data_IF_517617655829
#
_entry.id   IF_517617655829
#
_cell.length_a   1.000
_cell.length_b   1.000
_cell.length_c   1.000
_cell.angle_alpha   90.00
_cell.angle_beta   90.00
_cell.angle_gamma   90.00
#
_symmetry.space_group_name_H-M   'P 1'
#
loop_
_entity.id
_entity.type
_entity.pdbx_description
1 polymer ?
#
# COMPACT_ATOMS: atom_id res chain seq x y z
N UNK A 1 -37.47 -42.98 -1.62
CA UNK A 1 -38.71 -42.01 -1.79
C UNK A 1 -38.46 -40.78 -1.98
N UNK A 2 -39.59 -40.43 -3.33
CA UNK A 2 -39.49 -39.26 -4.39
C UNK A 2 -40.61 -38.52 -3.41
N UNK A 3 -40.82 -37.40 -4.10
CA UNK A 3 -42.09 -36.48 -3.86
C UNK A 3 -41.43 -34.71 -3.51
N UNK A 4 -41.08 -34.16 -4.67
CA UNK A 4 -42.17 -33.32 -5.35
C UNK A 4 -42.74 -32.33 -4.92
N UNK A 5 -42.44 -30.90 -5.08
CA UNK A 5 -43.04 -29.62 -4.86
C UNK A 5 -44.36 -29.36 -5.37
N UNK A 6 -44.43 -28.40 -4.88
CA UNK A 6 -45.66 -27.41 -5.15
C UNK A 6 -45.90 -26.34 -5.13
N UNK A 7 -45.58 -24.79 -6.12
CA UNK A 7 -46.43 -24.01 -6.80
C UNK A 7 -47.82 -23.63 -6.22
N UNK A 8 -48.74 -22.70 -5.60
CA UNK A 8 -48.76 -20.66 -6.94
C UNK A 8 -49.40 -20.30 -6.22
N UNK A 9 -50.28 -19.14 -6.82
CA UNK A 9 -49.89 -17.57 -6.48
C UNK A 9 -51.31 -16.65 -6.64
N UNK A 10 -51.08 -15.47 -6.25
CA UNK A 10 -52.08 -14.04 -7.10
C UNK A 10 -51.05 -12.56 -7.12
N UNK A 11 -50.98 -12.35 -7.96
CA UNK A 11 -52.00 -11.79 -9.16
C UNK A 11 -51.32 -10.73 -9.77
N UNK A 12 -50.77 -10.45 -11.25
CA UNK A 12 -51.90 -10.38 -12.50
C UNK A 12 -51.89 -8.48 -12.09
N UNK A 13 -51.14 -7.93 -13.21
CA UNK A 13 -51.99 -6.92 -14.90
C UNK A 13 -51.03 -6.29 -15.48
N UNK A 14 -51.16 -6.48 -16.70
CA UNK A 14 -50.07 -6.23 -18.24
C UNK A 14 -50.98 -5.54 -18.94
N UNK A 15 -50.56 -5.01 -20.34
CA UNK A 15 -49.54 -3.85 -20.22
C UNK A 15 -50.50 -2.35 -21.40
N UNK A 16 -49.83 -1.37 -21.86
CA UNK A 16 -49.84 -0.78 -23.14
C UNK A 16 -50.73 0.53 -23.22
N UNK A 17 -50.99 1.63 -23.35
CA UNK A 17 -51.20 1.72 -24.65
C UNK A 17 -50.38 3.59 -24.63
N UNK A 18 -50.94 4.27 -26.10
CA UNK A 18 -49.61 5.25 -26.25
C UNK A 18 -50.88 7.00 -26.22
N UNK A 19 -49.91 7.78 -26.83
CA UNK A 19 -50.23 8.91 -26.81
C UNK A 19 -52.05 9.74 -27.47
N UNK A 20 -52.56 10.52 -27.56
CA UNK A 20 -52.39 11.96 -28.06
C UNK A 20 -52.91 13.39 -27.74
N UNK A 21 -52.33 14.18 -27.70
CA UNK A 21 -52.82 15.56 -27.79
C UNK A 21 -53.73 16.63 -27.24
N UNK A 22 -54.02 17.77 -27.08
CA UNK A 22 -54.29 19.38 -27.47
C UNK A 22 -54.91 20.21 -26.34
N UNK A 23 -54.20 21.30 -26.21
CA UNK A 23 -54.14 22.10 -24.94
C UNK A 23 -53.84 24.33 -25.84
N UNK A 24 -54.61 24.28 -26.80
CA UNK A 24 -54.37 25.35 -28.10
C UNK A 24 -54.60 26.66 -27.00
N UNK A 25 -54.03 27.79 -27.36
CA UNK A 25 -53.92 29.06 -27.31
C UNK A 25 -53.74 30.23 -28.93
N UNK A 26 -54.63 30.88 -29.01
CA UNK A 26 -54.19 31.85 -30.49
C UNK A 26 -54.45 33.05 -30.20
N UNK A 27 -53.95 34.16 -30.45
CA UNK A 27 -54.05 35.50 -30.60
C UNK A 27 -53.10 35.84 -31.71
N UNK A 28 -53.51 36.72 -32.74
CA UNK A 28 -52.90 37.17 -33.93
C UNK A 28 -52.19 38.71 -34.03
N UNK A 29 -51.78 39.28 -34.70
CA UNK A 29 -51.09 39.11 -36.29
C UNK A 29 -49.81 40.07 -36.17
N UNK A 30 -49.39 39.71 -37.65
CA UNK A 30 -48.32 40.56 -37.97
C UNK A 30 -48.10 42.27 -38.64
N UNK A 31 -47.09 42.78 -38.79
CA UNK A 31 -45.76 42.75 -40.08
C UNK A 31 -44.81 43.10 -39.53
N UNK A 32 -43.80 42.37 -40.30
CA UNK A 32 -42.51 43.02 -41.20
C UNK A 32 -41.68 43.79 -40.87
N UNK A 33 -40.44 43.44 -40.67
CA UNK A 33 -39.07 44.40 -41.10
C UNK A 33 -37.93 43.10 -41.23
N UNK A 34 -37.58 43.11 -42.39
CA UNK A 34 -36.44 42.35 -42.59
C UNK A 34 -34.81 43.03 -41.82
N UNK A 35 -34.16 42.40 -40.91
CA UNK A 35 -32.99 42.96 -40.62
C UNK A 35 -32.17 41.48 -40.50
N UNK A 36 -31.20 41.37 -41.28
CA UNK A 36 -30.36 40.60 -41.25
C UNK A 36 -29.68 40.32 -40.29
N UNK A 37 -29.81 39.35 -39.25
CA UNK A 37 -29.17 38.92 -38.52
C UNK A 37 -27.85 37.73 -38.91
N UNK A 38 -26.73 38.58 -38.84
CA UNK A 38 -25.45 37.52 -39.71
C UNK A 38 -25.62 36.29 -38.48
N UNK A 39 -25.49 34.92 -39.51
CA UNK A 39 -24.60 34.19 -39.18
C UNK A 39 -23.23 34.43 -38.42
N UNK A 40 -23.27 35.18 -37.32
CA UNK A 40 -21.17 34.37 -36.70
C UNK A 40 -21.83 33.20 -36.38
N UNK A 41 -21.09 32.56 -37.50
CA UNK A 41 -20.37 31.29 -37.10
C UNK A 41 -19.07 31.63 -35.91
N UNK A 42 -18.75 31.32 -34.96
CA UNK A 42 -18.44 31.48 -33.73
C UNK A 42 -18.62 30.04 -33.94
N UNK A 43 -17.65 29.33 -34.83
CA UNK A 43 -16.79 28.01 -34.33
C UNK A 43 -15.51 28.59 -33.48
N UNK A 44 -15.78 28.95 -32.40
CA UNK A 44 -15.10 29.18 -31.32
C UNK A 44 -14.58 27.47 -31.07
N UNK A 45 -13.24 26.97 -31.97
CA UNK A 45 -12.30 25.78 -31.37
C UNK A 45 -12.20 25.84 -29.98
N UNK A 46 -12.81 25.04 -29.33
CA UNK A 46 -12.47 25.36 -28.10
C UNK A 46 -10.98 24.00 -27.61
N UNK A 47 -10.55 25.45 -27.27
CA UNK A 47 -8.80 25.01 -26.93
C UNK A 47 -8.96 23.55 -26.60
N UNK A 48 -8.33 22.61 -27.30
CA UNK A 48 -7.85 21.43 -26.58
C UNK A 48 -7.55 21.10 -25.40
N UNK A 49 -8.27 20.21 -24.55
CA UNK A 49 -7.86 20.44 -23.02
C UNK A 49 -7.61 18.58 -22.49
N UNK A 50 -6.51 18.34 -21.51
CA UNK A 50 -6.24 17.43 -21.37
C UNK A 50 -6.91 16.36 -21.05
N UNK A 51 -7.64 15.14 -21.59
CA UNK A 51 -8.20 14.10 -20.81
C UNK A 51 -8.15 13.54 -19.50
N UNK A 52 -7.35 13.84 -19.01
CA UNK A 52 -6.90 13.22 -17.49
C UNK A 52 -7.21 14.17 -16.23
N UNK A 53 -6.85 15.57 -16.24
CA UNK A 53 -7.15 16.77 -15.85
C UNK A 53 -8.42 17.70 -15.78
N UNK A 54 -8.72 17.65 -17.50
CA UNK A 54 -9.66 18.32 -17.80
C UNK A 54 -9.73 19.84 -17.92
N UNK A 55 -8.16 20.06 -17.75
CA UNK A 55 -7.65 21.38 -17.90
C UNK A 55 -7.27 21.41 -19.32
N UNK A 56 -7.71 22.61 -19.46
CA UNK A 56 -7.11 23.50 -21.34
C UNK A 56 -5.80 24.31 -21.53
N UNK A 57 -5.75 25.33 -19.87
CA UNK A 57 -4.74 25.85 -20.06
C UNK A 57 -3.30 25.40 -19.60
N UNK A 58 -2.33 24.71 -20.00
CA UNK A 58 -1.27 24.11 -19.21
C UNK A 58 -0.24 25.86 -18.13
N UNK A 59 0.91 25.31 -17.97
CA UNK A 59 1.45 26.40 -17.05
C UNK A 59 2.25 26.31 -18.57
N UNK A 60 3.14 27.85 -18.35
CA UNK A 60 3.52 28.37 -20.03
C UNK A 60 4.49 26.58 -20.32
N UNK A 61 5.35 25.91 -19.64
CA UNK A 61 6.35 24.50 -19.94
C UNK A 61 5.58 23.07 -19.85
N UNK A 62 3.95 23.00 -20.00
CA UNK A 62 3.01 21.97 -20.13
C UNK A 62 2.46 21.96 -21.28
N UNK A 63 3.15 21.20 -22.06
CA UNK A 63 2.22 21.14 -23.79
C UNK A 63 1.64 19.82 -23.97
N UNK A 64 0.25 20.10 -24.27
CA UNK A 64 -0.35 18.89 -24.84
C UNK A 64 -0.14 17.93 -26.00
N UNK A 65 -0.34 17.07 -25.65
CA UNK A 65 0.70 15.52 -26.77
C UNK A 65 -0.86 14.95 -26.72
N UNK A 66 -0.72 14.14 -28.50
CA UNK A 66 -1.00 13.06 -29.07
C UNK A 66 -0.41 12.04 -28.84
N UNK A 67 -0.86 11.18 -28.17
CA UNK A 67 0.34 9.86 -27.70
C UNK A 67 -0.20 8.75 -28.44
N UNK A 68 -1.10 8.70 -28.33
CA UNK A 68 -1.92 7.30 -29.34
C UNK A 68 -2.91 7.36 -30.45
N UNK A 69 -3.56 6.49 -31.00
CA UNK A 69 -4.65 6.64 -31.86
C UNK A 69 -6.39 7.60 -31.13
N UNK A 70 -6.18 7.68 -30.10
CA UNK A 70 -7.56 8.46 -29.61
C UNK A 70 -7.91 9.86 -30.82
N UNK A 71 -9.03 9.49 -30.46
CA UNK A 71 -9.80 10.62 -31.65
C UNK A 71 -10.58 11.75 -30.94
N UNK A 72 -11.06 12.66 -31.42
CA UNK A 72 -11.49 13.89 -30.12
C UNK A 72 -11.14 14.54 -29.21
N UNK A 73 -11.88 14.63 -28.19
CA UNK A 73 -11.70 15.26 -27.25
C UNK A 73 -10.38 14.60 -26.48
N UNK A 74 -10.98 13.26 -26.59
CA UNK A 74 -9.81 11.80 -25.82
C UNK A 74 -8.38 12.09 -26.15
N UNK A 75 -7.89 12.76 -27.12
CA UNK A 75 -6.49 12.81 -28.08
C UNK A 75 -5.42 13.37 -27.47
N UNK A 76 -5.96 14.76 -26.98
CA UNK A 76 -4.98 15.40 -25.89
C UNK A 76 -4.68 14.78 -24.43
N UNK A 77 -3.86 14.91 -24.34
CA UNK A 77 -3.21 14.81 -22.74
C UNK A 77 -1.74 15.85 -22.12
N UNK A 78 -1.81 16.08 -21.30
CA UNK A 78 -0.76 16.79 -20.85
C UNK A 78 0.75 15.84 -20.66
N UNK A 79 1.83 15.95 -20.96
CA UNK A 79 2.89 14.90 -20.91
C UNK A 79 2.96 14.78 -19.20
N UNK A 80 3.02 15.79 -18.32
CA UNK A 80 2.93 15.79 -17.35
C UNK A 80 1.98 14.40 -16.22
N UNK A 81 0.43 14.37 -16.95
CA UNK A 81 -0.29 13.92 -16.24
C UNK A 81 -0.30 12.51 -17.05
N UNK A 82 0.14 11.92 -17.85
CA UNK A 82 0.81 11.18 -18.97
C UNK A 82 1.63 10.32 -18.07
N UNK A 83 2.37 10.75 -18.29
CA UNK A 83 3.72 10.42 -16.94
C UNK A 83 3.78 10.00 -15.46
N UNK A 84 2.46 11.13 -14.94
CA UNK A 84 1.81 10.68 -13.48
C UNK A 84 0.82 8.61 -13.75
N UNK A 85 0.44 9.18 -14.30
CA UNK A 85 -0.87 8.06 -14.90
C UNK A 85 0.19 6.91 -15.16
N UNK A 86 1.25 6.52 -16.24
CA UNK A 86 2.26 5.66 -16.51
C UNK A 86 3.05 5.22 -14.76
N UNK A 87 3.36 5.96 -14.21
CA UNK A 87 4.19 5.23 -12.75
C UNK A 87 3.41 4.93 -12.50
N UNK A 88 1.71 5.48 -12.26
CA UNK A 88 0.48 4.43 -10.77
C UNK A 88 0.75 3.43 -11.32
N UNK A 89 0.03 3.35 -12.60
CA UNK A 89 -1.11 1.87 -13.34
C UNK A 89 0.00 1.22 -13.28
N UNK A 90 -0.77 -0.40 -13.11
CA UNK A 90 -0.18 -1.57 -13.40
C UNK A 90 -0.27 -2.27 -14.34
N UNK A 91 0.64 -3.05 -15.01
CA UNK A 91 0.71 -3.89 -16.43
C UNK A 91 1.26 -2.81 -17.44
N UNK A 92 -0.02 -3.21 -18.72
CA UNK A 92 0.37 -2.72 -20.13
C UNK A 92 0.11 -0.94 -20.47
N UNK A 93 -0.21 -0.05 -19.25
CA UNK A 93 -0.85 0.97 -19.12
C UNK A 93 0.58 2.39 -19.33
N UNK A 94 1.60 1.31 -18.95
CA UNK A 94 3.26 1.88 -19.28
C UNK A 94 3.54 2.19 -20.69
N UNK A 95 3.27 1.21 -21.56
CA UNK A 95 3.57 1.02 -22.52
C UNK A 95 2.80 1.24 -23.89
N UNK A 96 1.80 1.00 -23.15
CA UNK A 96 -0.08 1.38 -23.77
C UNK A 96 -0.99 2.24 -23.76
N UNK A 97 -1.54 2.50 -24.31
CA UNK A 97 -2.71 3.72 -24.34
C UNK A 97 -3.60 2.27 -23.23
N UNK A 98 -4.30 2.65 -22.35
CA UNK A 98 -5.41 2.53 -21.23
C UNK A 98 -6.52 2.24 -22.51
N UNK A 99 -7.35 3.65 -22.99
CA UNK A 99 -8.22 3.72 -24.25
C UNK A 99 -8.07 2.80 -25.26
N UNK A 100 -7.19 2.98 -25.95
CA UNK A 100 -7.19 2.36 -27.60
C UNK A 100 -6.82 1.49 -27.69
N UNK A 101 -5.65 0.95 -26.43
CA UNK A 101 -4.81 -0.14 -26.71
C UNK A 101 -3.52 -0.15 -27.56
N UNK A 102 -3.44 1.58 -28.37
CA UNK A 102 -2.04 1.21 -29.14
C UNK A 102 -1.12 1.34 -28.05
N UNK A 103 0.12 0.95 -28.70
CA UNK A 103 1.29 1.22 -28.50
C UNK A 103 2.28 2.87 -28.08
N UNK A 104 2.45 2.93 -27.11
CA UNK A 104 3.21 4.44 -27.24
C UNK A 104 4.38 4.55 -27.74
N UNK A 105 4.51 5.51 -28.60
CA UNK A 105 5.94 5.76 -28.66
C UNK A 105 6.91 6.56 -28.13
N UNK A 106 8.19 5.29 -26.99
CA UNK A 106 9.13 5.49 -26.31
C UNK A 106 10.50 5.99 -26.99
N UNK A 107 10.68 7.00 -27.10
CA UNK A 107 11.87 7.89 -26.82
C UNK A 107 13.24 7.95 -25.68
N UNK A 108 13.94 6.85 -25.51
CA UNK A 108 15.22 6.66 -24.42
C UNK A 108 16.28 8.52 -24.57
N UNK A 109 16.21 8.60 -23.22
CA UNK A 109 16.93 9.85 -22.54
C UNK A 109 17.81 9.30 -21.17
N UNK A 110 18.87 9.04 -21.77
CA UNK A 110 20.00 9.12 -20.61
C UNK A 110 20.13 10.24 -19.45
N UNK A 111 19.44 10.20 -18.52
CA UNK A 111 19.89 11.48 -17.57
C UNK A 111 21.36 11.18 -16.77
N UNK A 112 22.13 11.82 -16.67
CA UNK A 112 23.77 11.51 -15.97
C UNK A 112 23.49 11.76 -14.12
N UNK A 113 22.14 11.98 -14.16
CA UNK A 113 21.92 12.70 -12.64
C UNK A 113 21.27 11.22 -11.98
N UNK A 114 21.98 9.88 -12.03
CA UNK A 114 21.57 8.75 -11.25
C UNK A 114 21.98 8.43 -9.53
N UNK A 115 23.00 9.71 -9.31
CA UNK A 115 24.03 9.20 -8.14
C UNK A 115 22.89 10.35 -7.07
N UNK A 116 22.86 11.52 -7.42
CA UNK A 116 22.03 12.31 -6.23
C UNK A 116 20.52 11.35 -6.13
N UNK A 117 19.80 10.80 -7.42
CA UNK A 117 18.55 10.24 -6.89
C UNK A 117 18.76 8.64 -6.49
N UNK A 118 19.92 8.10 -6.05
CA UNK A 118 20.40 7.03 -5.51
C UNK A 118 20.58 7.25 -3.81
N UNK A 119 21.01 8.69 -3.89
CA UNK A 119 21.22 9.05 -2.59
C UNK A 119 20.11 9.56 -1.93
N UNK A 120 18.66 10.21 -2.78
CA UNK A 120 17.58 10.54 -2.30
C UNK A 120 16.91 9.07 -1.86
N UNK A 121 16.89 7.96 -2.44
CA UNK A 121 16.87 6.71 -2.59
C UNK A 121 16.96 6.14 -0.52
N UNK A 122 18.24 5.70 -0.69
CA UNK A 122 19.00 5.56 0.06
C UNK A 122 18.36 6.24 1.70
N UNK A 123 18.57 7.68 1.55
CA UNK A 123 17.44 8.47 2.56
C UNK A 123 16.34 8.06 2.88
N UNK A 124 15.78 8.02 2.12
CA UNK A 124 13.79 7.70 2.39
C UNK A 124 13.88 6.03 2.71
N UNK A 125 14.34 5.37 2.41
CA UNK A 125 14.73 3.97 3.33
C UNK A 125 15.08 3.75 4.85
N UNK A 126 16.50 4.92 5.01
CA UNK A 126 16.75 5.19 5.83
C UNK A 126 15.94 5.85 6.77
N UNK A 127 14.77 6.38 6.54
CA UNK A 127 14.11 7.44 7.24
C UNK A 127 13.25 6.59 7.72
N UNK A 128 12.38 5.70 7.01
CA UNK A 128 11.64 4.76 7.39
C UNK A 128 11.92 3.53 7.97
N UNK A 129 13.11 3.09 8.04
CA UNK A 129 13.72 2.07 8.72
C UNK A 129 13.93 2.79 10.51
N UNK A 130 14.64 3.91 9.66
CA UNK A 130 14.70 4.47 11.27
C UNK A 130 13.76 4.83 12.23
N UNK A 131 12.42 5.16 11.63
CA UNK A 131 11.19 5.52 12.19
C UNK A 131 10.66 4.58 13.23
N UNK A 132 10.64 3.33 12.46
CA UNK A 132 10.45 1.83 12.91
C UNK A 132 11.49 1.49 13.66
N UNK A 133 12.80 2.09 14.16
CA UNK A 133 13.48 1.54 15.10
C UNK A 133 13.22 2.40 16.25
N UNK A 134 12.87 3.93 16.34
CA UNK A 134 12.19 5.00 16.91
C UNK A 134 10.89 4.63 17.37
N UNK A 135 9.99 3.95 16.93
CA UNK A 135 8.84 3.10 17.62
C UNK A 135 9.03 2.47 18.38
N UNK A 136 10.12 1.28 17.89
CA UNK A 136 10.50 0.27 19.05
C UNK A 136 10.88 0.28 20.13
N UNK A 137 11.88 1.70 19.96
CA UNK A 137 12.51 1.73 21.17
C UNK A 137 11.64 2.73 22.42
N UNK A 138 10.96 3.66 21.44
CA UNK A 138 9.45 4.22 22.51
C UNK A 138 9.14 3.07 23.37
N UNK A 139 8.69 2.13 22.73
CA UNK A 139 7.97 0.97 23.31
C UNK A 139 8.82 0.24 24.53
N UNK A 140 9.99 -0.27 24.06
CA UNK A 140 10.86 -0.51 25.33
C UNK A 140 11.31 0.13 26.45
N UNK A 141 11.01 1.45 25.97
CA UNK A 141 11.47 3.25 26.79
C UNK A 141 10.29 2.98 28.08
N UNK A 142 9.35 2.61 27.44
CA UNK A 142 7.82 3.00 28.01
C UNK A 142 7.68 0.98 28.81
N UNK A 143 8.20 0.53 28.60
CA UNK A 143 8.48 -0.64 29.57
C UNK A 143 9.13 -0.65 30.75
N UNK A 144 10.54 0.13 30.35
CA UNK A 144 11.22 0.35 31.18
C UNK A 144 10.84 1.10 32.14
N UNK A 145 10.45 2.32 31.61
CA UNK A 145 9.88 3.52 32.56
C UNK A 145 8.50 2.90 33.51
N UNK A 146 7.75 2.04 33.30
CA UNK A 146 6.76 1.72 34.15
C UNK A 146 7.28 0.97 35.35
N UNK A 147 8.51 -0.27 35.08
CA UNK A 147 9.20 -1.03 35.78
C UNK A 147 10.40 0.14 36.27
N UNK A 148 10.68 1.01 36.34
CA UNK A 148 11.37 2.24 37.00
C UNK A 148 10.32 3.05 37.84
N UNK A 149 8.95 3.05 37.45
CA UNK A 149 7.74 3.89 38.45
C UNK A 149 7.23 3.13 39.78
N UNK A 150 7.41 1.68 38.94
CA UNK A 150 6.74 0.54 40.02
C UNK A 150 8.17 -0.15 41.06
N UNK A 151 9.67 0.45 40.94
CA UNK A 151 10.64 0.29 41.51
C UNK A 151 10.86 1.60 42.43
N UNK A 152 9.66 2.48 42.94
CA UNK A 152 10.16 3.41 43.49
C UNK A 152 11.04 3.73 45.06
N UNK A 153 11.30 2.53 45.47
CA UNK A 153 12.05 2.67 46.71
C UNK A 153 13.95 2.21 46.02
N UNK A 154 14.08 1.83 44.50
CA UNK A 154 14.84 0.71 44.21
C UNK A 154 15.44 -0.08 44.91
N UNK A 155 14.49 -0.76 45.67
CA UNK A 155 14.31 -2.24 46.27
C UNK A 155 14.74 -3.48 45.60
N UNK A 156 14.03 -3.48 44.51
CA UNK A 156 14.43 -4.44 43.62
C UNK A 156 15.65 -4.17 43.19
N UNK A 157 16.13 -3.28 42.34
CA UNK A 157 17.51 -3.02 41.94
C UNK A 157 18.11 -3.42 42.63
N UNK A 158 18.27 -2.77 44.05
CA UNK A 158 19.41 -2.92 44.69
C UNK A 158 19.96 -4.41 45.38
N UNK A 159 18.51 -5.37 45.32
CA UNK A 159 18.30 -7.03 45.74
C UNK A 159 19.57 -7.44 44.47
N UNK A 160 19.68 -7.11 43.33
CA UNK A 160 20.25 -7.33 41.95
C UNK A 160 21.87 -6.63 42.31
N UNK A 161 22.18 -5.54 42.60
CA UNK A 161 23.76 -5.09 42.82
C UNK A 161 24.97 -5.65 43.45
N UNK A 162 24.20 -6.82 44.38
CA UNK A 162 25.28 -7.18 45.12
C UNK A 162 25.92 -8.46 44.68
N UNK A 163 25.71 -8.84 43.13
CA UNK A 163 26.32 -10.44 42.40
C UNK A 163 26.16 -9.83 40.64
N UNK A 164 26.15 -8.51 40.48
CA UNK A 164 25.72 -8.46 39.09
C UNK A 164 27.11 -7.48 38.31
N UNK A 165 27.70 -7.60 36.93
CA UNK A 165 28.77 -6.75 36.90
C UNK A 165 28.73 -5.30 37.01
N UNK A 166 29.55 -5.03 37.78
CA UNK A 166 29.26 -3.39 38.30
C UNK A 166 29.12 -2.17 37.33
N UNK A 167 29.50 -2.34 35.66
CA UNK A 167 29.39 -1.87 35.07
C UNK A 167 27.80 -1.16 34.52
N UNK A 168 26.89 -2.32 34.96
CA UNK A 168 25.42 -2.08 34.75
C UNK A 168 24.15 -1.45 35.97
N UNK A 169 25.29 -1.22 36.82
CA UNK A 169 24.37 -1.13 38.61
C UNK A 169 24.77 0.39 38.68
N UNK A 170 25.69 1.24 38.16
CA UNK A 170 26.38 2.58 38.53
C UNK A 170 24.99 4.03 37.93
N UNK A 171 24.65 3.00 36.69
CA UNK A 171 23.36 4.10 36.35
C UNK A 171 21.70 3.33 36.66
N UNK A 172 20.74 4.26 37.14
CA UNK A 172 19.84 3.45 37.23
C UNK A 172 18.79 3.20 35.44
N UNK A 173 19.10 4.66 34.64
CA UNK A 173 17.96 3.85 33.35
C UNK A 173 18.78 2.80 32.67
N UNK A 174 20.27 2.43 32.49
CA UNK A 174 20.72 1.55 31.58
C UNK A 174 19.89 -0.19 32.42
N UNK A 175 19.75 -0.24 33.86
CA UNK A 175 19.39 -1.34 34.14
C UNK A 175 17.83 -1.36 33.88
N UNK A 176 17.03 -0.62 34.34
CA UNK A 176 15.55 -0.43 33.76
C UNK A 176 15.33 -0.61 32.22
N UNK A 177 16.25 -0.20 31.44
CA UNK A 177 16.17 -0.53 29.73
C UNK A 177 16.18 -1.49 29.67
N UNK A 178 17.42 -2.23 30.05
CA UNK A 178 17.96 -3.87 30.20
C UNK A 178 16.36 -4.29 30.53
N UNK A 179 16.08 -4.21 31.62
CA UNK A 179 14.50 -5.01 32.14
C UNK A 179 13.64 -4.91 30.87
N UNK A 180 13.26 -3.26 30.26
CA UNK A 180 12.58 -2.96 29.07
C UNK A 180 12.93 -3.91 28.29
N UNK A 181 13.97 -4.16 27.78
CA UNK A 181 14.39 -4.88 26.58
C UNK A 181 14.01 -6.41 26.81
N UNK A 182 14.25 -6.94 27.85
CA UNK A 182 13.69 -8.47 28.16
C UNK A 182 12.39 -9.09 28.30
N UNK A 183 12.08 -7.76 28.57
CA UNK A 183 10.14 -7.95 28.78
C UNK A 183 9.77 -7.56 27.42
N UNK A 184 10.11 -6.49 26.58
CA UNK A 184 9.69 -6.68 25.23
C UNK A 184 9.99 -8.21 24.28
N UNK A 185 10.88 -8.26 24.63
CA UNK A 185 11.16 -9.86 23.87
C UNK A 185 10.10 -11.01 24.34
N UNK A 186 10.03 -11.22 25.67
CA UNK A 186 9.31 -11.76 26.17
C UNK A 186 7.87 -11.88 25.52
N UNK A 187 7.47 -10.83 25.09
CA UNK A 187 6.02 -10.69 25.09
C UNK A 187 5.91 -10.65 23.45
N UNK A 188 6.73 -10.45 22.54
CA UNK A 188 6.82 -10.58 21.34
C UNK A 188 6.81 -12.21 21.21
N UNK A 189 8.01 -12.86 21.84
CA UNK A 189 7.54 -14.56 21.82
C UNK A 189 6.18 -15.00 22.09
N UNK A 190 5.81 -14.75 23.44
CA UNK A 190 4.24 -14.67 23.56
C UNK A 190 3.02 -15.00 22.58
N UNK A 191 2.94 -13.32 21.78
CA UNK A 191 2.40 -13.14 21.13
C UNK A 191 2.94 -13.81 19.35
N UNK A 192 4.27 -14.42 19.19
CA UNK A 192 4.37 -14.84 18.56
C UNK A 192 3.85 -16.45 18.25
N UNK A 193 3.99 -16.77 19.74
CA UNK A 193 3.43 -18.62 19.65
C UNK A 193 2.26 -18.13 19.58
N UNK A 194 1.20 -17.83 20.65
CA UNK A 194 -0.27 -17.31 19.87
C UNK A 194 -0.25 -16.71 18.43
N UNK A 195 -0.24 -16.47 17.79
CA UNK A 195 -0.21 -16.07 16.56
C UNK A 195 0.11 -17.16 15.78
N UNK A 196 0.85 -18.12 15.65
CA UNK A 196 1.15 -19.57 15.19
C UNK A 196 0.33 -20.33 15.83
N UNK A 197 0.32 -20.51 16.66
CA UNK A 197 -0.59 -21.57 16.91
C UNK A 197 -2.31 -21.39 16.59
N UNK A 198 -2.44 -19.96 16.30
CA UNK A 198 -3.97 -19.33 15.78
C UNK A 198 -4.34 -19.70 14.50
N UNK A 199 -2.94 -19.54 13.94
CA UNK A 199 -2.79 -20.02 12.32
C UNK A 199 -3.28 -20.92 12.19
N UNK A 200 -2.67 -22.32 12.47
CA UNK A 200 -2.81 -24.09 12.78
C UNK A 200 -3.95 -24.42 13.28
N UNK A 201 -4.47 -23.57 13.67
CA UNK A 201 -6.22 -24.10 14.42
C UNK A 201 -7.39 -24.08 13.04
N UNK A 202 -6.73 -23.99 12.20
CA UNK A 202 -8.07 -23.30 10.90
C UNK A 202 -8.28 -24.44 10.15
N UNK A 203 -7.03 -25.69 10.13
CA UNK A 203 -7.13 -26.57 8.84
C UNK A 203 -6.83 -28.03 9.18
N UNK A 204 -7.16 -28.20 10.54
CA UNK A 204 -6.82 -29.71 10.85
C UNK A 204 -7.57 -30.44 11.67
N UNK A 205 -8.64 -31.25 11.66
CA UNK A 205 -9.62 -31.91 12.48
C UNK A 205 -8.94 -32.82 12.79
N UNK A 206 -7.36 -33.20 13.58
CA UNK A 206 -6.69 -34.21 13.74
C UNK A 206 -6.24 -33.34 15.05
N UNK A 207 -6.57 -32.24 15.16
CA UNK A 207 -5.83 -31.56 16.47
C UNK A 207 -6.85 -30.62 17.19
N UNK A 208 -8.27 -31.32 17.35
CA UNK A 208 -8.92 -31.81 18.51
C UNK A 208 -8.36 -31.88 20.02
N UNK A 209 -7.26 -33.02 19.91
CA UNK A 209 -6.55 -33.08 21.26
C UNK A 209 -5.35 -31.85 21.24
N UNK A 210 -5.17 -30.89 20.58
CA UNK A 210 -4.46 -29.49 20.76
C UNK A 210 -5.23 -28.63 21.69
N UNK A 211 -6.50 -29.15 21.86
CA UNK A 211 -7.75 -27.93 22.96
C UNK A 211 -6.91 -28.23 24.55
N UNK A 212 -6.00 -28.97 24.20
CA UNK A 212 -5.24 -29.18 25.60
C UNK A 212 -3.90 -29.02 25.80
N UNK A 213 -3.28 -28.58 24.75
CA UNK A 213 -2.12 -27.31 24.80
C UNK A 213 -2.55 -26.38 25.31
N UNK A 214 -3.25 -25.55 25.04
CA UNK A 214 -3.04 -24.60 25.31
C UNK A 214 -3.75 -23.79 26.57
N UNK A 215 -4.92 -24.93 26.70
CA UNK A 215 -5.79 -24.84 28.49
C UNK A 215 -5.17 -25.81 28.86
N UNK A 216 -4.46 -27.45 28.88
CA UNK A 216 -4.19 -27.98 29.77
C UNK A 216 -2.62 -28.26 29.35
N UNK A 217 -2.04 -26.97 30.10
CA UNK A 217 -0.53 -27.53 30.20
C UNK A 217 -0.52 -27.44 31.79
N UNK A 218 -0.32 -28.70 31.63
CA UNK A 218 -0.35 -29.28 33.54
C UNK A 218 0.56 -29.26 34.51
N UNK A 219 0.81 -27.55 34.20
CA UNK A 219 1.46 -26.97 34.77
C UNK A 219 0.94 -26.13 36.27
N UNK A 220 -0.80 -26.33 36.10
CA UNK A 220 -1.09 -26.68 37.87
C UNK A 220 -0.93 -28.20 38.24
N UNK A 221 -0.68 -29.19 37.75
CA UNK A 221 -0.80 -30.50 38.13
C UNK A 221 0.87 -30.83 38.26
N UNK A 222 1.61 -29.68 38.29
CA UNK A 222 3.09 -29.93 38.09
C UNK A 222 3.63 -28.36 39.59
N UNK A 223 2.52 -28.65 41.01
CA UNK A 223 3.21 -27.48 41.46
C UNK A 223 4.21 -28.13 42.22
N UNK A 224 5.57 -27.78 41.99
CA UNK A 224 6.78 -28.23 42.98
C UNK A 224 6.02 -28.06 44.20
N UNK A 225 6.94 -28.63 45.17
CA UNK A 225 6.64 -28.51 46.79
C UNK A 225 7.41 -27.58 47.38
N UNK A 226 8.19 -26.68 46.58
CA UNK A 226 9.00 -25.57 47.03
C UNK A 226 8.91 -24.28 46.09
N UNK A 227 9.04 -23.44 46.93
CA UNK A 227 9.35 -21.96 46.36
C UNK A 227 10.44 -21.30 45.19
N UNK A 228 11.40 -21.90 45.77
CA UNK A 228 12.41 -22.05 45.10
C UNK A 228 12.57 -22.84 43.17
N UNK A 229 11.97 -23.89 43.67
CA UNK A 229 11.34 -24.70 41.85
C UNK A 229 10.31 -23.98 41.41
N UNK A 230 9.62 -23.36 42.09
CA UNK A 230 8.69 -22.38 41.52
C UNK A 230 9.32 -21.21 40.61
N UNK A 231 10.00 -20.69 41.28
CA UNK A 231 11.32 -19.77 40.38
C UNK A 231 12.07 -20.31 39.47
N UNK A 232 13.04 -20.84 39.85
CA UNK A 232 13.67 -21.91 38.93
C UNK A 232 12.57 -22.15 37.55
N UNK A 233 11.29 -22.74 37.29
CA UNK A 233 10.55 -22.57 36.18
C UNK A 233 10.04 -21.26 35.74
N UNK A 234 9.81 -20.43 36.52
CA UNK A 234 9.74 -19.24 35.55
C UNK A 234 11.08 -18.58 35.04
N UNK A 235 12.19 -18.16 35.86
CA UNK A 235 13.04 -18.14 35.09
C UNK A 235 13.48 -18.96 33.47
N UNK A 236 13.03 -20.67 33.63
CA UNK A 236 13.50 -21.13 32.16
C UNK A 236 12.13 -20.84 31.31
N UNK A 237 11.03 -20.26 32.02
CA UNK A 237 9.85 -19.79 31.19
C UNK A 237 9.95 -18.57 30.37
N UNK A 238 10.68 -17.43 31.01
CA UNK A 238 11.44 -16.23 30.64
C UNK A 238 12.50 -16.26 29.23
N UNK A 239 13.52 -17.06 30.08
CA UNK A 239 14.31 -17.54 28.70
C UNK A 239 13.68 -17.95 27.56
N UNK A 240 12.76 -19.29 27.61
CA UNK A 240 12.57 -19.99 26.38
C UNK A 240 11.64 -18.86 25.26
N UNK A 241 10.77 -17.91 26.00
CA UNK A 241 10.25 -16.67 25.59
C UNK A 241 10.85 -15.60 24.90
N UNK A 242 12.06 -15.43 25.44
CA UNK A 242 13.25 -14.17 24.99
C UNK A 242 13.63 -14.65 23.62
N UNK A 243 14.13 -16.35 23.54
CA UNK A 243 14.85 -17.08 22.31
C UNK A 243 13.66 -16.85 21.52
N UNK A 244 11.94 -17.38 21.57
CA UNK A 244 11.19 -17.43 20.93
C UNK A 244 11.49 -15.74 20.27
N UNK A 245 10.82 -15.12 21.42
CA UNK A 245 10.93 -12.87 20.59
C UNK A 245 12.13 -12.71 19.90
N UNK A 246 13.24 -13.09 20.31
CA UNK A 246 14.34 -12.91 19.56
C UNK A 246 14.49 -12.97 18.23
N UNK A 247 13.93 -14.66 18.00
CA UNK A 247 14.31 -15.20 16.57
C UNK A 247 12.18 -14.63 15.42
N UNK A 248 11.27 -14.59 16.43
CA UNK A 248 10.42 -13.83 15.67
C UNK A 248 10.31 -12.34 15.39
N UNK A 249 11.41 -11.23 16.17
CA UNK A 249 11.37 -9.77 16.32
C UNK A 249 12.73 -10.23 14.87
N UNK A 250 13.30 -11.00 14.75
CA UNK A 250 14.28 -10.76 13.31
C UNK A 250 13.66 -11.68 11.90
N UNK A 251 12.66 -12.32 12.35
CA UNK A 251 11.98 -12.57 11.06
C UNK A 251 10.81 -11.19 10.49
N UNK A 252 10.75 -11.04 12.06
CA UNK A 252 9.25 -9.86 11.44
C UNK A 252 10.45 -8.10 10.97
N UNK A 253 11.45 -8.22 10.81
CA UNK A 253 12.06 -7.53 10.71
C UNK A 253 13.12 -7.40 9.66
N UNK A 254 13.42 -8.37 9.49
CA UNK A 254 13.50 -8.50 7.60
C UNK A 254 12.50 -8.68 6.71
N UNK A 255 10.77 -9.49 7.37
CA UNK A 255 10.24 -9.14 6.52
C UNK A 255 9.36 -7.87 6.58
N UNK A 256 9.76 -7.01 7.14
CA UNK A 256 9.18 -5.86 7.71
C UNK A 256 10.38 -4.95 5.87
N UNK A 257 11.96 -5.11 6.11
CA UNK A 257 12.74 -4.61 5.31
C UNK A 257 12.51 -4.83 4.21
N UNK A 258 12.13 -6.31 3.75
CA UNK A 258 11.65 -6.67 2.41
C UNK A 258 10.50 -5.54 1.56
N UNK A 259 9.62 -5.67 2.59
CA UNK A 259 8.47 -4.91 2.15
C UNK A 259 8.41 -3.85 1.92
N UNK A 260 9.53 -3.03 2.65
CA UNK A 260 9.81 -1.54 2.97
C UNK A 260 10.45 -1.33 1.26
N UNK A 261 11.56 -2.26 1.29
CA UNK A 261 12.20 -2.01 0.10
C UNK A 261 11.46 -2.34 -1.06
N UNK A 262 10.58 -3.55 -1.52
CA UNK A 262 10.15 -4.07 -2.67
C UNK A 262 8.95 -2.76 -2.91
N UNK A 263 8.38 -1.76 -1.82
CA UNK A 263 7.48 -0.75 -1.95
C UNK A 263 7.96 0.75 -2.71
N UNK A 264 9.17 0.82 -1.91
CA UNK A 264 9.98 1.95 -2.54
C UNK A 264 10.59 1.60 -3.72
N UNK A 265 11.27 0.25 -4.18
CA UNK A 265 11.90 -0.01 -5.46
C UNK A 265 10.48 0.38 -6.51
N UNK A 266 9.19 -0.91 -6.43
CA UNK A 266 8.50 -0.62 -7.06
C UNK A 266 7.73 0.77 -7.51
N UNK A 267 7.46 1.20 -6.45
CA UNK A 267 7.12 3.07 -6.87
C UNK A 267 8.44 3.63 -7.66
N UNK A 268 9.43 3.98 -7.17
CA UNK A 268 10.89 4.49 -7.93
C UNK A 268 11.15 4.55 -9.41
N UNK A 269 11.07 3.03 -9.34
CA UNK A 269 11.64 2.30 -10.61
C UNK A 269 10.18 2.72 -11.73
N UNK A 270 9.24 2.76 -11.21
CA UNK A 270 7.87 3.20 -12.54
C UNK A 270 8.24 4.40 -13.18
N UNK A 271 8.59 5.56 -11.52
CA UNK A 271 8.34 7.05 -11.70
C UNK A 271 10.04 7.41 -12.71
N UNK A 272 10.97 6.72 -12.51
CA UNK A 272 11.76 6.33 -12.88
C UNK A 272 11.94 6.27 -14.78
N UNK A 273 11.55 5.20 -14.76
CA UNK A 273 11.25 4.47 -16.31
C UNK A 273 10.33 5.19 -17.20
N UNK A 274 9.18 6.17 -16.46
CA UNK A 274 8.65 7.19 -17.25
C UNK A 274 10.05 8.22 -18.13
N UNK A 275 10.89 8.64 -17.55
CA UNK A 275 11.68 9.96 -17.34
C UNK A 275 12.76 9.10 -18.44
N UNK A 276 12.96 8.00 -18.41
CA UNK A 276 13.76 7.21 -19.47
C UNK A 276 13.08 7.14 -20.57
N UNK A 277 11.87 6.78 -20.71
CA UNK A 277 10.79 6.59 -21.07
C UNK A 277 10.55 7.48 -21.78
N UNK A 278 10.31 8.35 -22.18
CA UNK A 278 9.22 9.94 -22.74
C UNK A 278 8.47 9.54 -23.78
N UNK A 279 7.37 9.41 -23.68
CA UNK A 279 6.73 9.99 -24.82
C UNK A 279 6.36 10.58 -25.98
N UNK A 280 6.49 10.11 -27.19
CA UNK A 280 6.74 10.94 -27.94
C UNK A 280 5.22 11.23 -28.68
N UNK A 281 4.92 12.92 -29.05
CA UNK A 281 3.90 13.11 -29.62
C UNK A 281 3.85 13.14 -30.80
N UNK A 282 2.06 12.58 -31.55
CA UNK A 282 2.02 12.13 -32.86
C UNK A 282 1.51 12.63 -33.39
N UNK A 283 1.18 13.97 -32.70
CA UNK A 283 0.64 15.06 -33.65
C UNK A 283 -0.44 14.66 -34.56
N UNK A 284 -1.37 13.70 -34.07
CA UNK A 284 -2.73 12.61 -34.81
C UNK A 284 -2.34 11.99 -35.95
N UNK A 285 -1.27 11.59 -36.23
CA UNK A 285 -0.17 10.73 -36.90
C UNK A 285 0.00 9.46 -36.51
N UNK A 286 -0.42 8.51 -36.31
CA UNK A 286 0.02 7.10 -36.11
C UNK A 286 0.37 6.46 -36.77
N UNK A 287 1.84 5.80 -36.12
CA UNK A 287 2.08 4.90 -36.93
C UNK A 287 2.90 3.59 -35.61
N UNK A 288 2.68 2.51 -36.58
CA UNK A 288 3.60 1.33 -35.52
C UNK A 288 4.71 1.28 -35.10
N UNK A 289 4.95 1.89 -33.45
CA UNK A 289 6.30 2.08 -33.15
C UNK A 289 7.62 1.03 -32.76
N UNK A 290 8.58 1.75 -33.30
CA UNK A 290 9.65 0.82 -33.78
C UNK A 290 10.67 0.98 -32.44
N UNK A 291 10.64 0.40 -31.62
CA UNK A 291 11.90 0.22 -30.39
C UNK A 291 13.13 -0.26 -30.68
N UNK A 292 14.09 -0.37 -30.36
CA UNK A 292 15.24 -1.14 -30.44
C UNK A 292 14.55 -2.30 -29.51
N UNK A 293 15.82 -3.60 -29.97
CA UNK A 293 15.33 -4.75 -29.77
C UNK A 293 15.72 -4.69 -28.24
N UNK A 294 16.98 -4.49 -27.78
CA UNK A 294 17.48 -4.28 -26.30
C UNK A 294 16.91 -3.93 -25.32
N UNK A 295 15.90 -2.11 -26.18
CA UNK A 295 15.06 -1.37 -24.89
C UNK A 295 13.74 -2.46 -24.60
N UNK A 296 13.32 -3.19 -25.85
CA UNK A 296 11.89 -3.96 -25.73
C UNK A 296 11.79 -5.14 -24.95
N UNK A 297 13.36 -6.12 -25.04
CA UNK A 297 13.49 -6.68 -24.26
C UNK A 297 13.59 -6.46 -22.65
N UNK A 298 14.44 -5.53 -22.74
CA UNK A 298 14.59 -4.73 -21.25
C UNK A 298 13.24 -4.41 -20.06
N UNK A 299 12.00 -4.09 -21.27
CA UNK A 299 10.72 -3.67 -21.08
C UNK A 299 9.68 -4.87 -21.10
N UNK A 300 10.41 -6.05 -21.39
CA UNK A 300 9.47 -7.29 -21.50
C UNK A 300 9.86 -8.10 -20.07
N UNK A 301 11.19 -7.85 -19.64
CA UNK A 301 11.20 -8.68 -18.69
C UNK A 301 11.23 -7.91 -17.28
N UNK A 302 10.65 -6.25 -17.48
CA UNK A 302 9.92 -6.07 -16.39
C UNK A 302 8.46 -6.15 -16.43
N UNK A 303 7.93 -6.62 -17.34
CA UNK A 303 6.17 -7.20 -17.57
C UNK A 303 5.82 -5.41 -17.93
N UNK A 304 6.25 -4.81 -18.48
CA UNK A 304 5.69 -3.66 -18.73
C UNK A 304 5.27 -3.39 -20.02
N UNK A 305 5.39 -4.54 -21.14
CA UNK A 305 5.28 -4.40 -22.75
C UNK A 305 4.16 -5.54 -22.67
#
# INVERSE_FOLDING_TARGET
MSGELQLEPAGARNPSDSDPLLGNQIDSPSPASSSEIRSEDIENGSAPCCRICLECDGEEDDELISPCMCKGTQQFVHRACLDHWRSVKEGFAFSHCTTCKAQFHLRVELFEDNSWRKIKFRLFVARDVFLVFLAVQTVIATMGGFAYVMDKDGAFRKSFSDGWDRILSNHPIPFYYCIGVLAFFVLLGFFGLILHCSSLNSNDPRMAGCQNCCYGWGILDCFPASMEACFALVVVFVVIFAILGIAYGFLAATMAIQRIWQKHYHILTKRELTKEYIVEDLHGSYTPPKLDPEHEERLKMMKLL
#
